data_IF_608586825271
#
_entry.id   IF_608586825271
#
_cell.length_a   1.000
_cell.length_b   1.000
_cell.length_c   1.000
_cell.angle_alpha   90.00
_cell.angle_beta   90.00
_cell.angle_gamma   90.00
#
_symmetry.space_group_name_H-M   'P 1'
#
loop_
_entity.id
_entity.type
_entity.pdbx_description
1 polymer ?
#
# COMPACT_ATOMS: atom_id res chain seq x y z
N UNK A 1 7.93 -11.52 -15.56
CA UNK A 1 8.12 -10.77 -16.46
C UNK A 1 6.14 -10.45 -16.82
N UNK A 2 6.05 -9.06 -17.10
CA UNK A 2 4.48 -8.72 -17.62
C UNK A 2 4.57 -8.87 -18.70
N UNK A 3 3.27 -9.57 -19.64
CA UNK A 3 2.73 -9.79 -21.26
C UNK A 3 2.24 -8.89 -21.49
N UNK A 4 2.08 -8.67 -22.67
CA UNK A 4 1.02 -7.24 -23.27
C UNK A 4 -0.23 -8.55 -23.10
N UNK A 5 -1.62 -7.12 -22.90
CA UNK A 5 -2.90 -7.44 -22.41
C UNK A 5 -3.18 -7.84 -23.83
N UNK A 6 -4.20 -8.42 -24.02
CA UNK A 6 -5.18 -8.75 -25.54
C UNK A 6 -5.91 -6.91 -25.32
N UNK A 7 -6.45 -7.06 -26.66
CA UNK A 7 -6.87 -5.70 -27.32
C UNK A 7 -8.22 -4.96 -26.96
N UNK A 8 -8.47 -5.86 -26.01
CA UNK A 8 -10.03 -5.15 -24.66
C UNK A 8 -9.60 -5.04 -23.40
N UNK A 9 -8.46 -5.11 -22.91
CA UNK A 9 -8.38 -5.41 -21.54
C UNK A 9 -7.33 -3.69 -21.43
N UNK A 10 -7.35 -3.37 -19.85
CA UNK A 10 -6.77 -2.58 -19.61
C UNK A 10 -6.41 -2.57 -17.97
N UNK A 11 -5.04 -2.66 -18.23
CA UNK A 11 -4.65 -2.60 -16.76
C UNK A 11 -4.21 -0.94 -15.71
N UNK A 12 -4.98 -1.10 -14.89
CA UNK A 12 -4.88 0.31 -13.77
C UNK A 12 -3.78 -0.08 -13.20
N UNK A 13 -3.00 0.31 -12.56
CA UNK A 13 -2.00 0.03 -11.56
C UNK A 13 -1.29 1.47 -10.88
N UNK A 14 -1.86 2.14 -9.63
CA UNK A 14 -1.53 2.84 -9.02
C UNK A 14 -0.58 2.68 -7.52
N UNK A 15 0.25 2.96 -7.34
CA UNK A 15 1.45 3.10 -6.06
C UNK A 15 1.43 4.20 -5.85
N UNK A 16 1.65 4.54 -4.21
CA UNK A 16 1.94 5.47 -3.78
C UNK A 16 2.52 5.28 -2.31
N UNK A 17 3.75 6.06 -2.22
CA UNK A 17 4.38 6.00 -1.06
C UNK A 17 4.65 7.38 -0.17
N UNK A 18 3.90 6.92 1.29
CA UNK A 18 4.49 7.98 2.10
C UNK A 18 5.77 7.47 3.14
N UNK A 19 6.49 8.43 3.55
CA UNK A 19 7.60 8.00 4.76
C UNK A 19 7.69 9.29 5.28
N UNK A 20 8.02 8.87 7.13
CA UNK A 20 8.09 10.01 8.13
C UNK A 20 9.14 9.00 9.32
N UNK A 21 10.08 9.85 10.00
CA UNK A 21 10.54 9.58 11.28
C UNK A 21 9.85 8.72 11.79
N UNK A 22 10.17 7.60 12.84
CA UNK A 22 9.30 7.10 13.73
C UNK A 22 9.37 7.62 15.08
N UNK A 23 10.35 8.64 15.34
CA UNK A 23 10.40 9.40 16.55
C UNK A 23 9.61 10.61 16.61
N UNK A 24 8.92 11.47 15.27
CA UNK A 24 8.35 12.06 15.70
C UNK A 24 6.69 11.97 14.97
N UNK A 25 5.82 11.95 16.14
CA UNK A 25 4.25 12.08 15.61
C UNK A 25 3.36 13.45 15.14
N UNK A 26 4.07 14.36 15.97
CA UNK A 26 3.35 15.68 16.10
C UNK A 26 3.29 16.30 14.59
N UNK A 27 4.02 16.43 13.80
CA UNK A 27 4.28 16.86 12.45
C UNK A 27 4.19 15.25 11.55
N UNK A 28 2.65 15.02 11.04
CA UNK A 28 2.66 14.21 9.68
C UNK A 28 2.19 15.13 8.66
N UNK A 29 2.88 15.54 7.84
CA UNK A 29 2.38 15.45 6.48
C UNK A 29 1.58 15.19 5.69
N UNK A 30 1.96 14.01 5.33
CA UNK A 30 1.60 13.22 4.02
C UNK A 30 1.34 11.73 5.25
N UNK A 31 1.66 11.38 5.79
CA UNK A 31 1.55 10.02 6.61
C UNK A 31 0.79 10.23 7.48
N UNK A 32 -0.59 8.99 6.91
CA UNK A 32 -1.66 8.94 7.94
C UNK A 32 -1.31 8.63 9.31
N UNK A 33 -1.67 9.68 10.38
CA UNK A 33 -0.99 9.17 11.74
C UNK A 33 -1.90 7.97 12.19
N UNK A 34 -2.89 7.36 11.65
CA UNK A 34 -3.35 6.39 12.28
C UNK A 34 -2.83 5.36 12.14
N UNK A 35 -2.06 5.15 10.67
CA UNK A 35 -1.04 3.96 10.36
C UNK A 35 0.35 4.23 11.10
N UNK A 36 0.55 5.29 11.60
CA UNK A 36 1.87 5.56 11.80
C UNK A 36 1.67 5.39 13.93
N UNK A 37 0.61 5.60 14.50
CA UNK A 37 0.29 4.93 15.68
C UNK A 37 0.26 3.48 15.68
N UNK A 38 -0.21 2.72 15.00
CA UNK A 38 -0.53 1.38 14.92
C UNK A 38 0.90 0.92 14.43
N UNK A 39 1.71 1.20 14.05
CA UNK A 39 3.09 0.60 13.64
C UNK A 39 3.77 0.97 14.85
N UNK A 40 4.01 1.95 15.48
CA UNK A 40 4.56 2.19 16.48
C UNK A 40 4.50 1.45 17.74
N UNK A 41 2.76 1.35 18.00
CA UNK A 41 2.25 0.39 19.20
C UNK A 41 2.36 -0.24 18.99
N UNK A 42 2.16 -1.12 17.71
CA UNK A 42 2.53 -2.43 17.58
C UNK A 42 4.26 -3.49 17.70
N UNK A 43 5.24 -2.19 17.10
CA UNK A 43 6.37 -2.33 17.02
C UNK A 43 6.97 -3.70 15.57
N UNK A 44 5.68 -3.47 14.27
CA UNK A 44 5.63 -4.47 13.58
C UNK A 44 7.37 -3.91 12.76
N UNK A 45 8.53 -5.55 12.66
CA UNK A 45 8.97 -4.72 11.61
C UNK A 45 8.53 -4.16 10.26
N UNK A 46 7.36 -5.18 9.67
CA UNK A 46 6.55 -5.17 8.53
C UNK A 46 5.66 -5.47 8.53
N UNK A 47 4.62 -4.98 8.33
CA UNK A 47 3.11 -5.34 7.61
C UNK A 47 2.80 -5.13 6.14
N UNK A 48 2.06 -6.63 6.10
CA UNK A 48 1.17 -6.03 4.07
C UNK A 48 -0.32 -6.90 4.62
N UNK A 49 -1.05 -6.01 4.60
CA UNK A 49 -2.60 -6.19 4.52
C UNK A 49 -3.02 -6.09 2.85
N UNK A 50 -3.78 -6.97 2.46
CA UNK A 50 -4.12 -6.94 1.20
C UNK A 50 -5.81 -7.67 0.85
N UNK A 51 -6.09 -7.00 -0.39
CA UNK A 51 -7.74 -7.42 -0.24
C UNK A 51 -7.59 -7.60 -2.12
N UNK A 52 -7.82 -8.98 -2.87
CA UNK A 52 -7.58 -9.51 -3.82
C UNK A 52 -8.98 -9.93 -4.44
N UNK A 53 -9.55 -9.96 -5.58
CA UNK A 53 -10.69 -10.09 -6.16
C UNK A 53 -10.66 -10.67 -7.53
N UNK A 54 -11.85 -11.16 -8.67
CA UNK A 54 -11.58 -11.93 -9.77
C UNK A 54 -10.18 -13.22 -9.93
N UNK A 55 -10.07 -13.04 -11.28
CA UNK A 55 -9.02 -14.25 -11.70
C UNK A 55 -8.21 -13.44 -12.33
N UNK A 56 -6.49 -13.73 -11.95
CA UNK A 56 -5.82 -13.49 -12.61
C UNK A 56 -4.59 -14.47 -13.53
N UNK A 57 -4.68 -14.26 -14.88
CA UNK A 57 -4.31 -15.04 -15.71
C UNK A 57 -2.97 -15.42 -15.91
N UNK A 58 -2.06 -15.73 -15.03
CA UNK A 58 -0.80 -16.16 -14.89
C UNK A 58 -0.18 -16.61 -16.49
N UNK A 59 -1.03 -17.80 -16.61
CA UNK A 59 -0.13 -17.74 -18.38
C UNK A 59 -0.62 -17.04 -19.49
N UNK A 60 -1.61 -16.10 -19.19
CA UNK A 60 -1.95 -14.92 -20.08
C UNK A 60 -0.72 -13.83 -20.12
N UNK A 61 -1.08 -12.90 -18.83
CA UNK A 61 -0.44 -11.79 -18.47
C UNK A 61 0.67 -11.91 -17.87
N UNK A 62 1.12 -13.04 -17.12
CA UNK A 62 1.98 -12.90 -16.60
C UNK A 62 2.45 -12.50 -15.21
N UNK A 63 3.46 -12.18 -14.28
CA UNK A 63 2.93 -12.11 -12.51
C UNK A 63 2.00 -10.70 -12.56
N UNK A 64 1.15 -10.64 -11.56
CA UNK A 64 -0.02 -9.48 -11.56
C UNK A 64 1.67 -8.66 -10.68
N UNK A 65 0.79 -7.10 -10.97
CA UNK A 65 1.87 -6.29 -10.55
C UNK A 65 1.40 -6.07 -8.75
N UNK A 66 0.22 -6.98 -8.04
CA UNK A 66 0.37 -6.98 -6.96
C UNK A 66 0.06 -8.39 -6.82
N UNK A 67 0.76 -8.76 -6.34
CA UNK A 67 0.87 -10.91 -5.94
C UNK A 67 0.26 -10.85 -4.66
N UNK A 68 -0.65 -11.06 -4.64
CA UNK A 68 -1.59 -11.36 -3.16
C UNK A 68 -2.44 -12.47 -3.14
N UNK A 69 -2.76 -13.18 -2.64
CA UNK A 69 -3.76 -14.24 -2.40
C UNK A 69 -4.91 -14.29 -2.50
N UNK A 70 -6.17 -14.48 -3.04
CA UNK A 70 -7.70 -14.17 -3.28
C UNK A 70 -8.07 -14.03 -2.18
N UNK A 71 -9.02 -13.14 -1.54
CA UNK A 71 -9.61 -12.09 -0.55
C UNK A 71 -8.88 -11.37 0.38
N UNK A 72 -8.98 -11.68 1.34
CA UNK A 72 -8.22 -11.33 2.60
C UNK A 72 -7.27 -11.66 2.89
N UNK A 73 -5.79 -10.93 2.83
CA UNK A 73 -4.81 -11.33 3.94
C UNK A 73 -3.58 -10.51 4.10
N UNK A 74 -3.36 -10.87 5.46
CA UNK A 74 -2.96 -9.94 6.28
C UNK A 74 -1.28 -10.72 6.92
N UNK A 75 -0.16 -10.46 6.37
CA UNK A 75 1.27 -10.59 7.18
C UNK A 75 1.85 -9.43 8.23
N UNK A 76 2.42 -10.04 9.02
CA UNK A 76 2.72 -8.97 10.32
C UNK A 76 4.11 -9.78 10.84
N UNK A 77 4.90 -9.56 10.32
CA UNK A 77 6.61 -9.95 11.14
C UNK A 77 7.03 -8.74 12.76
N UNK A 78 6.30 -9.80 13.57
CA UNK A 78 6.69 -8.79 14.87
C UNK A 78 7.45 -9.68 15.82
N UNK A 79 7.61 -8.56 17.12
CA UNK A 79 8.69 -9.45 18.11
C UNK A 79 8.38 -10.22 19.00
N UNK A 80 8.71 -11.60 19.21
CA UNK A 80 7.78 -12.33 19.80
C UNK A 80 7.71 -12.35 21.20
N UNK A 81 8.43 -11.70 21.65
CA UNK A 81 7.61 -11.23 23.21
C UNK A 81 6.21 -11.02 23.35
N UNK A 82 6.14 -9.83 22.08
CA UNK A 82 5.12 -8.81 22.15
C UNK A 82 4.00 -9.08 20.85
N UNK A 83 4.40 -10.56 20.31
CA UNK A 83 3.27 -10.46 19.45
C UNK A 83 2.60 -11.05 18.81
N UNK A 84 1.50 -11.80 20.63
CA UNK A 84 0.07 -11.60 20.21
C UNK A 84 -1.44 -10.83 20.74
N UNK A 85 -0.12 -9.51 21.12
CA UNK A 85 -1.62 -8.68 21.45
C UNK A 85 -1.09 -7.53 20.18
N UNK A 86 -0.19 -7.67 19.53
CA UNK A 86 0.24 -6.78 18.27
C UNK A 86 -0.38 -6.94 17.37
N UNK A 87 -0.37 -8.51 17.22
CA UNK A 87 -1.48 -9.38 16.36
C UNK A 87 -2.79 -9.21 16.19
N UNK A 88 -3.02 -9.23 17.30
CA UNK A 88 -4.55 -8.86 17.84
C UNK A 88 -4.95 -7.27 17.32
N UNK A 89 -4.17 -6.73 17.56
CA UNK A 89 -4.37 -4.81 16.96
C UNK A 89 -4.83 -4.92 15.98
N UNK A 90 -3.74 -5.26 14.79
CA UNK A 90 -3.49 -5.50 13.45
C UNK A 90 -4.72 -6.16 12.56
N UNK A 91 -5.05 -7.44 13.18
CA UNK A 91 -6.25 -8.15 12.33
C UNK A 91 -7.33 -7.15 12.80
N UNK A 92 -7.61 -6.01 13.77
CA UNK A 92 -8.89 -5.43 13.87
C UNK A 92 -8.56 -4.48 13.17
N UNK A 93 -7.25 -3.64 13.58
CA UNK A 93 -7.64 -2.57 12.87
C UNK A 93 -7.48 -2.27 11.03
N UNK A 94 -6.43 -3.10 10.97
CA UNK A 94 -6.14 -2.58 9.48
C UNK A 94 -7.63 -2.86 8.43
N UNK A 95 -8.15 -3.97 8.68
CA UNK A 95 -9.46 -4.27 8.18
C UNK A 95 -10.39 -3.13 8.19
N UNK A 96 -10.33 -2.33 9.49
CA UNK A 96 -11.26 -1.60 9.56
C UNK A 96 -11.10 -0.53 8.61
N UNK A 97 -9.43 0.30 8.53
CA UNK A 97 -9.18 0.93 8.03
C UNK A 97 -9.14 1.16 6.46
N UNK A 98 -9.47 -0.27 5.76
CA UNK A 98 -9.68 -0.32 4.56
C UNK A 98 -11.40 -0.80 4.21
N UNK A 99 -12.31 -0.57 5.53
CA UNK A 99 -13.43 -0.60 5.45
C UNK A 99 -13.97 -2.48 4.85
N UNK A 100 -12.91 -3.38 5.16
CA UNK A 100 -12.86 -4.51 5.10
C UNK A 100 -13.72 -5.32 6.92
N UNK A 101 -14.05 -6.73 6.41
CA UNK A 101 -14.51 -7.82 7.72
C UNK A 101 -13.24 -7.77 8.61
N UNK A 102 -13.50 -8.14 9.60
CA UNK A 102 -12.18 -8.37 10.69
C UNK A 102 -11.56 -9.55 10.56
N UNK A 103 -10.39 -10.12 10.47
CA UNK A 103 -10.05 -11.52 10.26
C UNK A 103 -9.79 -12.41 11.55
N UNK A 104 -11.00 -13.53 11.45
CA UNK A 104 -10.86 -14.38 12.75
C UNK A 104 -9.96 -14.81 13.41
N UNK A 105 -9.63 -15.13 14.58
CA UNK A 105 -8.54 -15.71 14.97
C UNK A 105 -8.19 -17.52 14.47
N UNK A 106 -8.88 -18.00 14.12
CA UNK A 106 -8.56 -19.39 13.82
C UNK A 106 -8.06 -19.60 12.27
N UNK A 107 -8.01 -18.45 11.36
CA UNK A 107 -7.39 -17.92 10.51
C UNK A 107 -5.87 -17.70 10.53
N UNK A 108 -4.93 -17.88 11.69
CA UNK A 108 -3.74 -17.41 12.31
C UNK A 108 -3.12 -18.55 11.89
N UNK A 109 -1.64 -18.50 11.16
CA UNK A 109 -0.49 -19.64 11.70
C UNK A 109 0.62 -18.56 11.97
N UNK A 110 1.46 -18.71 13.01
CA UNK A 110 2.90 -18.49 13.09
C UNK A 110 4.04 -18.78 12.32
N UNK A 111 4.75 -18.50 11.82
CA UNK A 111 5.59 -18.97 10.66
C UNK A 111 6.81 -18.78 10.71
N UNK A 112 8.01 -19.46 10.14
CA UNK A 112 9.15 -19.16 10.65
C UNK A 112 9.80 -18.10 9.59
N UNK A 113 10.43 -16.53 9.79
CA UNK A 113 10.14 -15.79 9.12
C UNK A 113 11.31 -15.63 7.78
N UNK A 114 12.05 -17.17 6.94
CA UNK A 114 12.99 -17.35 6.56
C UNK A 114 12.37 -17.46 5.24
N UNK A 115 10.81 -17.69 4.93
CA UNK A 115 10.28 -17.73 3.61
C UNK A 115 10.10 -16.63 2.80
N UNK A 116 10.13 -15.57 3.78
CA UNK A 116 9.35 -14.06 2.89
C UNK A 116 10.76 -13.11 2.71
N UNK A 117 10.15 -12.65 1.83
CA UNK A 117 11.32 -11.24 1.16
C UNK A 117 10.74 -10.34 2.21
N UNK A 118 11.78 -10.00 2.88
CA UNK A 118 11.64 -8.63 3.91
C UNK A 118 11.94 -7.13 3.33
N UNK A 119 11.26 -6.05 3.32
CA UNK A 119 11.27 -4.95 2.93
C UNK A 119 12.37 -4.13 4.33
N UNK A 120 12.40 -4.59 5.57
CA UNK A 120 12.29 -4.27 6.94
C UNK A 120 13.84 -4.03 6.73
N UNK A 121 14.82 -2.86 7.51
CA UNK A 121 16.16 -3.19 7.54
C UNK A 121 16.40 -3.56 8.96
N UNK A 122 17.11 -4.36 9.48
CA UNK A 122 17.11 -5.24 10.54
C UNK A 122 17.97 -4.43 11.77
N UNK A 123 18.72 -3.25 11.14
CA UNK A 123 19.10 -2.18 12.09
C UNK A 123 18.18 -1.46 12.80
N UNK A 124 17.22 -1.38 11.75
CA UNK A 124 16.32 -0.28 12.29
C UNK A 124 15.22 -0.68 13.23
N UNK A 125 15.23 -1.89 13.39
CA UNK A 125 14.43 -3.06 13.94
C UNK A 125 15.29 -3.72 14.81
N UNK A 126 15.58 -2.48 15.94
CA UNK A 126 16.18 -2.65 17.02
C UNK A 126 15.33 -3.78 17.78
N UNK A 127 15.38 -5.01 17.92
CA UNK A 127 14.58 -5.80 18.64
C UNK A 127 15.67 -6.98 19.27
N UNK A 128 16.06 -6.64 20.44
CA UNK A 128 16.63 -8.05 21.12
C UNK A 128 16.33 -8.71 21.13
N UNK A 129 14.78 -9.57 20.68
CA UNK A 129 14.36 -10.04 20.77
C UNK A 129 13.98 -10.71 19.53
N UNK A 130 13.65 -12.52 19.28
CA UNK A 130 13.58 -13.10 17.90
C UNK A 130 12.20 -12.59 17.58
N UNK A 131 12.15 -12.73 15.71
CA UNK A 131 11.22 -12.17 15.15
C UNK A 131 9.98 -13.19 15.17
N UNK A 132 8.58 -13.26 15.10
CA UNK A 132 7.95 -14.04 14.16
C UNK A 132 7.06 -13.64 13.47
N UNK A 133 6.74 -14.75 11.96
CA UNK A 133 6.11 -14.13 11.36
C UNK A 133 4.47 -14.34 11.59
N UNK A 134 3.59 -13.61 11.54
CA UNK A 134 2.34 -14.12 11.80
C UNK A 134 1.27 -13.94 10.00
N UNK A 135 0.56 -14.90 10.02
CA UNK A 135 -0.06 -14.63 8.78
C UNK A 135 -1.35 -15.22 8.79
N UNK A 136 -2.69 -14.57 8.27
CA UNK A 136 -3.68 -14.98 8.21
C UNK A 136 -4.61 -14.58 6.75
N UNK A 137 -5.67 -14.79 6.54
CA UNK A 137 -6.65 -15.14 5.59
C UNK A 137 -7.62 -15.03 5.36
N UNK A 138 -8.80 -13.84 4.71
CA UNK A 138 -10.20 -14.27 4.39
C UNK A 138 -10.78 -14.41 3.37
N UNK A 139 -10.64 -15.44 2.38
CA UNK A 139 -11.00 -16.16 0.89
C UNK A 139 -12.40 -15.09 0.41
N UNK A 140 -12.94 -15.23 1.17
CA UNK A 140 -14.38 -14.45 1.16
C UNK A 140 -14.53 -12.72 1.09
N UNK A 141 -14.00 -12.47 1.70
CA UNK A 141 -13.30 -10.65 1.49
C UNK A 141 -12.68 -9.94 0.39
N UNK A 142 -13.69 -9.78 -0.67
CA UNK A 142 -13.14 -9.66 -1.67
C UNK A 142 -13.31 -7.45 -1.90
N UNK A 143 -12.38 -7.17 -2.98
CA UNK A 143 -12.44 -5.97 -2.64
C UNK A 143 -13.91 -5.01 -3.53
N UNK A 144 -14.04 -4.30 -2.55
CA UNK A 144 -15.80 -3.42 -3.10
C UNK A 144 -15.07 -1.98 -3.13
N UNK A 145 -16.36 -1.26 -3.80
CA UNK A 145 -16.18 0.59 -4.08
C UNK A 145 -16.17 1.21 -2.97
N UNK A 146 -16.13 0.90 -1.40
CA UNK A 146 -15.99 1.36 -0.07
C UNK A 146 -14.93 1.21 -0.10
N UNK A 147 -14.12 0.14 -0.31
CA UNK A 147 -12.79 -0.25 -0.14
C UNK A 147 -11.43 1.23 -0.73
N UNK A 148 -12.36 1.26 -1.71
CA UNK A 148 -11.72 2.57 -2.29
C UNK A 148 -11.88 3.59 -2.09
N UNK A 149 -12.47 4.42 -1.25
CA UNK A 149 -13.14 5.59 -0.73
C UNK A 149 -12.16 5.51 0.36
N UNK A 150 -11.99 4.01 1.51
CA UNK A 150 -11.23 4.16 2.63
C UNK A 150 -9.94 4.21 2.68
N UNK A 151 -9.19 3.49 1.01
CA UNK A 151 -8.40 3.24 0.62
C UNK A 151 -7.44 4.77 0.37
N UNK A 152 -8.31 6.03 -0.45
CA UNK A 152 -8.26 7.36 -0.56
C UNK A 152 -7.95 7.69 0.67
N UNK A 153 -8.70 7.94 1.68
CA UNK A 153 -9.04 8.60 2.80
C UNK A 153 -7.85 8.50 3.88
N UNK A 154 -6.77 8.00 3.44
CA UNK A 154 -5.27 7.39 4.22
C UNK A 154 -4.62 8.25 3.66
N UNK A 155 -5.00 9.42 2.45
CA UNK A 155 -3.94 10.40 1.84
C UNK A 155 -4.36 11.28 2.38
N UNK A 156 -3.60 12.76 2.69
CA UNK A 156 -3.50 14.11 2.88
C UNK A 156 -3.59 14.59 1.54
N UNK A 157 -4.76 15.24 1.40
CA UNK A 157 -5.51 15.79 0.01
C UNK A 157 -6.52 14.82 -0.48
N UNK A 158 -7.32 14.53 0.38
CA UNK A 158 -8.93 13.69 -0.76
C UNK A 158 -9.94 14.63 -1.53
N UNK A 159 -8.98 15.89 -1.86
CA UNK A 159 -9.56 16.74 -2.72
C UNK A 159 -9.76 15.95 -4.46
N UNK A 160 -10.88 16.38 -5.10
CA UNK A 160 -10.92 15.78 -6.04
C UNK A 160 -9.70 15.88 -7.00
N UNK A 161 -8.38 16.26 -6.91
CA UNK A 161 -7.54 16.64 -8.08
C UNK A 161 -6.70 15.63 -7.90
N UNK A 162 -5.64 15.51 -8.87
CA UNK A 162 -4.35 14.27 -9.19
C UNK A 162 -5.24 12.56 -8.93
N UNK A 163 -4.21 12.35 -8.12
CA UNK A 163 -4.77 10.43 -8.30
C UNK A 163 -6.42 10.33 -7.97
N UNK A 164 -6.89 11.11 -6.85
CA UNK A 164 -8.12 10.94 -5.83
C UNK A 164 -8.94 10.78 -7.17
N UNK A 165 -9.42 12.06 -8.13
CA UNK A 165 -9.78 12.41 -8.70
C UNK A 165 -10.03 11.09 -9.74
N UNK A 166 -9.43 9.98 -9.88
CA UNK A 166 -9.63 8.89 -10.41
C UNK A 166 -10.52 7.76 -9.84
N UNK A 167 -10.24 8.14 -8.61
CA UNK A 167 -10.87 7.15 -7.12
C UNK A 167 -11.97 7.62 -6.83
N UNK A 168 -12.29 8.88 -7.25
CA UNK A 168 -13.13 9.43 -6.56
C UNK A 168 -15.06 9.09 -7.21
N UNK A 169 -16.27 9.89 -6.41
CA UNK A 169 -17.28 9.23 -6.26
C UNK A 169 -17.68 9.67 -8.05
N UNK A 170 -18.43 8.65 -9.07
CA UNK A 170 -18.67 9.23 -10.24
C UNK A 170 -17.25 8.97 -11.25
N UNK A 171 -16.25 9.00 -10.43
CA UNK A 171 -14.89 8.12 -11.66
C UNK A 171 -15.23 6.85 -12.42
N UNK A 172 -14.51 6.94 -13.59
CA UNK A 172 -14.43 6.12 -14.81
C UNK A 172 -14.15 4.52 -13.91
N UNK A 173 -12.92 4.90 -13.40
CA UNK A 173 -12.38 3.69 -12.19
C UNK A 173 -12.90 3.58 -11.63
N UNK A 174 -13.82 3.84 -10.51
CA UNK A 174 -14.91 3.38 -9.69
C UNK A 174 -16.19 2.91 -9.98
N UNK A 175 -16.39 3.37 -10.84
CA UNK A 175 -17.35 2.71 -12.04
C UNK A 175 -17.46 1.17 -12.51
N UNK A 176 -16.49 1.37 -13.27
CA UNK A 176 -15.38 -0.02 -13.70
C UNK A 176 -15.17 -1.28 -12.50
N UNK A 177 -14.99 -0.39 -11.10
CA UNK A 177 -14.37 -1.56 -10.18
C UNK A 177 -15.23 -2.63 -9.74
N UNK A 178 -16.39 -2.45 -9.48
CA UNK A 178 -16.98 -4.15 -9.84
C UNK A 178 -16.98 -5.23 -11.03
N UNK A 179 -16.77 -4.49 -11.77
CA UNK A 179 -16.48 -5.45 -13.09
C UNK A 179 -15.26 -5.40 -13.77
N UNK A 180 -14.29 -4.88 -12.73
CA UNK A 180 -12.91 -5.40 -12.89
C UNK A 180 -13.25 -6.83 -12.91
N UNK A 181 -12.10 -8.13 -14.17
CA UNK A 181 -11.91 -9.14 -14.32
C UNK A 181 -10.89 -9.54 -12.89
N UNK A 182 -10.15 -8.89 -12.56
CA UNK A 182 -9.14 -8.86 -11.65
C UNK A 182 -8.86 -7.19 -10.73
N UNK A 183 -9.36 -7.30 -9.10
CA UNK A 183 -8.72 -6.30 -8.34
C UNK A 183 -8.19 -6.47 -7.50
N UNK A 184 -7.20 -5.75 -6.61
CA UNK A 184 -6.51 -5.74 -5.89
C UNK A 184 -5.75 -4.53 -5.29
N UNK A 185 -5.96 -4.53 -3.59
CA UNK A 185 -5.67 -3.06 -2.71
C UNK A 185 -4.90 -3.77 -1.90
N UNK A 186 -3.63 -3.06 -1.70
CA UNK A 186 -2.48 -3.15 -0.84
C UNK A 186 -2.43 -2.55 0.11
N UNK A 187 -1.63 -2.57 1.39
CA UNK A 187 -1.53 -1.67 2.12
C UNK A 187 -0.43 -2.76 3.18
N UNK A 188 0.96 -1.75 3.14
CA UNK A 188 2.21 -2.45 3.85
C UNK A 188 2.66 -0.75 4.90
N UNK A 189 3.30 -1.73 5.55
CA UNK A 189 4.25 -0.86 6.11
C UNK A 189 5.39 -1.06 6.54
N UNK A 190 6.33 -0.77 6.93
CA UNK A 190 7.63 -1.78 7.32
C UNK A 190 8.64 -0.19 7.93
N UNK A 191 9.72 -0.61 9.02
CA UNK A 191 10.39 0.43 9.15
C UNK A 191 12.49 -0.04 8.37
N UNK A 192 12.71 1.21 7.93
CA UNK A 192 13.54 1.35 7.81
C UNK A 192 14.90 2.24 8.51
N UNK A 193 16.09 1.89 8.34
CA UNK A 193 17.14 2.60 8.62
C UNK A 193 17.57 3.58 7.50
N UNK A 194 18.10 4.94 8.09
CA UNK A 194 18.36 6.00 7.62
C UNK A 194 19.66 6.17 7.69
N UNK A 195 20.73 5.88 7.24
CA UNK A 195 22.15 6.37 7.85
C UNK A 195 22.39 7.57 7.98
N UNK A 196 23.42 8.34 8.68
CA UNK A 196 23.88 9.39 9.10
C UNK A 196 24.21 9.80 7.57
N UNK A 197 23.98 11.27 7.38
CA UNK A 197 24.34 11.61 5.73
C UNK A 197 25.61 12.32 5.51
N UNK A 198 26.55 11.67 6.35
CA UNK A 198 28.16 11.88 6.28
C UNK A 198 29.14 10.50 5.70
N UNK A 199 29.35 10.97 4.27
CA UNK A 199 30.00 9.79 3.45
C UNK A 199 29.17 9.29 3.05
N UNK A 200 28.69 9.15 1.69
CA UNK A 200 28.65 8.49 0.15
C UNK A 200 30.41 8.05 0.19
N UNK A 201 30.66 7.49 0.63
CA UNK A 201 31.93 6.38 -0.04
C UNK A 201 31.70 4.62 0.48
N UNK A 202 31.18 4.14 -1.25
CA UNK A 202 31.80 2.62 -1.51
C UNK A 202 32.01 1.76 -0.30
N UNK A 203 30.72 1.00 0.38
CA UNK A 203 30.87 -0.08 0.74
C UNK A 203 29.28 -0.52 1.09
N UNK A 204 29.21 -1.47 0.21
CA UNK A 204 28.32 -2.45 0.01
C UNK A 204 28.36 -3.33 1.18
N UNK A 205 27.51 -3.41 1.97
CA UNK A 205 27.33 -4.51 2.74
C UNK A 205 28.12 -3.95 4.34
N UNK A 206 27.43 -3.14 5.31
CA UNK A 206 27.75 -3.34 6.59
C UNK A 206 26.79 -3.78 7.26
N UNK A 207 26.38 -4.81 7.61
CA UNK A 207 25.76 -5.16 8.64
C UNK A 207 26.44 -5.18 9.70
N UNK A 208 25.32 -4.53 11.21
CA UNK A 208 25.58 -3.72 12.02
C UNK A 208 26.17 -2.85 12.76
N UNK A 209 25.77 -1.73 11.79
CA UNK A 209 25.72 -0.24 12.19
C UNK A 209 24.71 0.11 13.21
N UNK A 210 24.85 0.94 14.03
CA UNK A 210 24.11 1.48 14.74
C UNK A 210 23.15 2.30 13.94
N UNK A 211 21.80 2.38 14.06
CA UNK A 211 21.05 2.92 13.20
C UNK A 211 20.37 4.52 13.99
N UNK A 212 21.10 5.50 13.03
CA UNK A 212 21.28 6.73 13.42
C UNK A 212 19.67 7.30 13.74
N UNK A 213 18.84 7.08 12.51
CA UNK A 213 16.97 7.64 12.65
C UNK A 213 16.29 6.30 11.99
N UNK A 214 15.57 5.90 12.71
CA UNK A 214 14.57 4.73 12.41
C UNK A 214 13.44 5.62 11.44
N UNK A 215 13.07 5.36 10.34
CA UNK A 215 11.41 5.75 9.44
C UNK A 215 10.85 4.54 9.18
N UNK A 216 9.20 4.97 9.02
CA UNK A 216 8.40 4.41 8.62
C UNK A 216 8.03 4.33 7.46
N UNK A 217 8.09 3.86 6.40
CA UNK A 217 8.02 3.48 5.19
C UNK A 217 6.25 3.08 4.99
N UNK A 218 5.69 4.05 4.12
CA UNK A 218 4.11 3.35 3.85
C UNK A 218 3.70 3.19 2.21
N UNK A 219 3.25 1.83 2.19
CA UNK A 219 3.22 1.70 0.47
C UNK A 219 2.05 1.37 0.22
N UNK A 220 0.92 1.86 -0.61
CA UNK A 220 -0.22 1.81 -0.50
C UNK A 220 -0.28 1.58 -2.14
N UNK A 221 -1.27 0.34 -2.66
CA UNK A 221 -1.10 -0.04 -3.45
C UNK A 221 -2.61 -0.44 -4.51
N UNK A 222 -2.85 -0.65 -5.75
CA UNK A 222 -4.03 -0.98 -6.27
C UNK A 222 -3.66 -0.80 -7.48
N UNK A 223 -4.57 -2.40 -8.10
CA UNK A 223 -4.68 -2.97 -9.44
C UNK A 223 -6.09 -3.37 -9.57
N UNK A 224 -6.45 -3.13 -11.19
CA UNK A 224 -7.68 -2.95 -11.44
C UNK A 224 -7.23 -3.57 -12.53
N UNK A 225 -8.22 -5.10 -13.23
CA UNK A 225 -8.04 -5.45 -14.77
C UNK A 225 -9.05 -5.19 -15.77
N UNK A 226 -10.02 -4.15 -16.14
CA UNK A 226 -10.67 -3.42 -16.38
C UNK A 226 -11.23 -3.63 -18.25
N UNK A 227 -12.27 -4.23 -18.37
CA UNK A 227 -12.93 -4.72 -19.88
C UNK A 227 -13.23 -3.38 -20.61
N UNK A 228 -12.61 -3.55 -21.87
CA UNK A 228 -12.56 -2.30 -23.02
C UNK A 228 -14.21 -1.72 -23.50
N UNK A 229 -14.73 -2.38 -22.80
CA UNK A 229 -17.23 -1.74 -23.27
C UNK A 229 -16.60 -0.41 -22.32
N UNK A 230 -15.58 0.28 -21.42
CA UNK A 230 -15.94 1.24 -21.05
C UNK A 230 -15.25 3.02 -22.09
N UNK A 231 -15.77 2.18 -23.55
CA UNK A 231 -14.86 3.28 -24.04
C UNK A 231 -15.54 4.61 -24.55
N UNK A 232 -16.58 4.82 -23.92
CA UNK A 232 -16.96 6.22 -23.95
C UNK A 232 -16.34 7.48 -22.57
N UNK A 233 -16.12 6.46 -21.76
CA UNK A 233 -15.24 6.73 -20.70
C UNK A 233 -13.47 7.24 -20.59
N UNK A 234 -12.92 6.48 -21.73
CA UNK A 234 -11.41 6.11 -21.97
C UNK A 234 -11.19 8.15 -22.45
N UNK A 235 -11.89 8.62 -22.86
CA UNK A 235 -11.19 10.11 -23.27
C UNK A 235 -10.83 10.95 -21.75
N UNK A 236 -12.10 10.30 -20.42
CA UNK A 236 -11.75 11.33 -19.75
C UNK A 236 -10.48 10.78 -18.74
N UNK A 237 -10.36 9.57 -19.20
CA UNK A 237 -9.06 8.65 -18.33
C UNK A 237 -8.04 9.24 -18.56
N UNK A 238 -8.22 9.04 -20.57
CA UNK A 238 -6.49 9.80 -21.03
C UNK A 238 -6.19 11.08 -21.48
N UNK A 239 -7.41 11.98 -20.72
CA UNK A 239 -6.77 13.49 -20.35
C UNK A 239 -6.66 13.79 -19.26
N UNK A 240 -7.17 13.26 -18.21
CA UNK A 240 -6.81 13.28 -17.00
C UNK A 240 -5.28 12.77 -16.56
N UNK A 241 -4.63 11.67 -17.30
CA UNK A 241 -3.38 11.35 -17.01
C UNK A 241 -2.17 12.33 -18.11
N UNK A 242 -2.99 13.25 -18.75
CA UNK A 242 -2.04 14.48 -19.19
C UNK A 242 -1.72 15.61 -19.10
N UNK A 243 -2.42 16.13 -17.75
CA UNK A 243 -2.22 17.32 -16.86
C UNK A 243 -0.66 17.21 -16.67
N UNK A 244 -0.12 17.51 -17.46
CA UNK A 244 1.67 18.21 -16.55
C UNK A 244 1.37 19.30 -15.92
N UNK A 245 2.13 18.71 -14.73
CA UNK A 245 2.31 19.91 -13.52
C UNK A 245 3.08 21.19 -14.43
N UNK A 246 2.82 22.17 -14.41
CA UNK A 246 3.55 23.58 -14.16
C UNK A 246 2.86 24.16 -15.91
N UNK A 247 1.94 25.09 -16.14
CA UNK A 247 2.50 26.51 -16.41
C UNK A 247 1.18 27.36 -16.17
N UNK A 248 1.63 28.13 -14.61
CA UNK A 248 0.79 29.41 -14.68
C UNK A 248 1.52 30.44 -15.40
N UNK A 249 0.52 30.65 -16.73
CA UNK A 249 0.98 31.51 -17.26
C UNK A 249 0.69 33.16 -16.41
N UNK A 250 1.37 33.71 -15.64
CA UNK A 250 1.41 35.15 -15.18
C UNK A 250 0.41 36.38 -16.30
N UNK A 251 -1.02 36.78 -15.61
CA UNK A 251 -2.08 37.87 -16.21
C UNK A 251 -1.16 38.65 -15.43
N UNK A 252 -0.10 39.46 -16.12
CA UNK A 252 0.46 41.21 -16.03
C UNK A 252 -1.15 41.64 -15.99
N UNK A 253 -1.05 42.61 -15.07
CA UNK A 253 -2.19 43.68 -15.11
C UNK A 253 -1.18 44.79 -15.76
N UNK A 254 -1.51 45.29 -17.31
CA UNK A 254 -1.31 46.54 -17.56
C UNK A 254 -2.78 47.64 -17.78
N UNK A 255 -2.22 48.85 -17.53
CA UNK A 255 -3.31 49.70 -17.49
C UNK A 255 -3.85 50.26 -19.37
N UNK A 256 -5.02 50.90 -18.54
CA UNK A 256 -5.81 51.46 -20.04
C UNK A 256 -7.15 51.75 -19.44
#
# INVERSE_FOLDING_TARGET
>A
MFRPLGAHSMLVHLRLSASTDASDLRHLESFPRAIAELALGTRAAEVQYSLSGGEWRYDEWGVPPISTPAGAALSATLPHLTAEPAWHALRVALPLTLSAATIPRERTRPMASKIFTSHFDAAAVAHTAPLSLHYATSPREIPCSENLAAWLSLWACADASGVSALLANGSALREAWPRARHSALSLSFYTTCQPPEQHYRDDAQAAGRPCAHSRLQLVLELSALLPHSYSSSSRALSSLLRTRPGARGARGTERG
#
